data_IF_156099034784
#
_entry.id   IF_156099034784
#
_cell.length_a   1.000
_cell.length_b   1.000
_cell.length_c   1.000
_cell.angle_alpha   90.00
_cell.angle_beta   90.00
_cell.angle_gamma   90.00
#
_symmetry.space_group_name_H-M   'P 1'
#
loop_
_entity.id
_entity.type
_entity.pdbx_description
1 polymer ?
#
# COMPACT_ATOMS: atom_id res chain seq x y z
N UNK A 1 -1.12 -42.59 37.16
CA UNK A 1 -0.06 -41.99 38.09
C UNK A 1 -0.34 -40.43 37.75
N UNK A 2 -1.18 -39.99 38.38
CA UNK A 2 -1.14 -39.35 39.82
C UNK A 2 -0.56 -37.78 39.63
N UNK A 3 -1.32 -36.65 39.58
CA UNK A 3 -2.08 -36.30 40.98
C UNK A 3 -0.88 -35.27 41.01
N UNK A 4 -1.30 -33.34 41.06
CA UNK A 4 -2.06 -33.25 42.01
C UNK A 4 -2.06 -31.41 41.86
N UNK A 5 -3.38 -31.65 42.05
CA UNK A 5 -4.06 -30.54 42.55
C UNK A 5 -4.64 -29.91 43.86
N UNK A 6 -3.72 -28.75 43.83
CA UNK A 6 -4.25 -27.62 45.65
C UNK A 6 -4.88 -26.80 45.09
N UNK A 7 -5.86 -26.86 45.90
CA UNK A 7 -6.68 -25.97 46.20
C UNK A 7 -6.36 -25.00 47.74
N UNK A 8 -6.60 -24.19 48.17
CA UNK A 8 -6.42 -23.62 49.40
C UNK A 8 -7.67 -22.82 49.49
N UNK A 9 -8.58 -22.93 50.11
CA UNK A 9 -10.09 -22.08 50.72
C UNK A 9 -9.82 -22.01 52.36
N UNK A 10 -9.90 -20.95 52.18
CA UNK A 10 -10.82 -20.27 53.37
C UNK A 10 -11.03 -19.99 54.88
N UNK A 11 -11.62 -19.28 55.28
CA UNK A 11 -12.52 -18.81 57.35
C UNK A 11 -11.66 -18.02 58.16
N UNK A 12 -11.54 -17.27 58.30
CA UNK A 12 -13.25 -17.12 58.83
C UNK A 12 -12.68 -16.61 60.09
N UNK A 13 -13.53 -15.35 61.01
CA UNK A 13 -13.79 -15.10 62.72
C UNK A 13 -13.06 -13.71 63.13
N UNK A 14 -13.80 -13.04 63.47
CA UNK A 14 -14.96 -12.40 64.71
C UNK A 14 -13.88 -11.76 65.55
N UNK A 15 -14.42 -10.75 65.87
CA UNK A 15 -14.62 -10.11 67.42
C UNK A 15 -13.35 -8.95 68.07
N UNK A 16 -14.40 -7.90 68.03
CA UNK A 16 -14.44 -7.22 69.15
C UNK A 16 -13.50 -5.90 69.78
N UNK A 17 -14.04 -4.98 69.34
CA UNK A 17 -14.32 -3.44 70.35
C UNK A 17 -13.08 -3.27 71.44
N UNK A 18 -12.69 -2.00 71.54
CA UNK A 18 -12.90 -1.38 72.49
C UNK A 18 -11.61 0.02 72.58
N UNK A 19 -12.21 1.66 72.83
CA UNK A 19 -11.80 2.46 73.14
C UNK A 19 -10.86 3.13 73.03
N UNK A 20 -10.57 4.46 72.88
CA UNK A 20 -10.75 6.12 73.39
C UNK A 20 -9.44 5.81 73.95
N UNK A 21 -8.55 7.18 73.38
CA UNK A 21 -8.11 8.12 73.97
C UNK A 21 -7.27 9.33 73.36
N UNK A 22 -8.13 10.51 73.13
CA UNK A 22 -7.92 11.58 72.81
C UNK A 22 -6.22 12.18 73.00
N UNK A 23 -5.60 12.28 72.04
CA UNK A 23 -4.57 13.52 72.53
C UNK A 23 -4.16 14.23 71.35
N UNK A 24 -4.68 16.07 71.40
CA UNK A 24 -4.49 16.64 70.29
C UNK A 24 -2.95 16.88 70.39
N UNK A 25 -2.27 17.40 69.25
CA UNK A 25 -0.95 18.40 69.00
C UNK A 25 -0.97 18.26 67.48
N UNK A 26 -1.28 19.59 66.54
CA UNK A 26 -0.72 20.81 65.84
C UNK A 26 -0.15 20.29 64.92
N UNK A 27 -1.47 20.58 63.96
CA UNK A 27 -1.30 20.57 62.47
C UNK A 27 -0.10 22.01 62.35
N UNK A 28 0.69 21.23 61.73
CA UNK A 28 1.39 22.43 60.42
C UNK A 28 0.83 22.06 59.28
N UNK A 29 0.20 23.24 58.75
CA UNK A 29 -0.20 23.26 57.45
C UNK A 29 0.83 23.88 56.62
N UNK A 30 1.53 22.74 55.66
CA UNK A 30 2.17 23.15 54.12
C UNK A 30 1.34 22.94 53.51
N UNK A 31 1.70 24.27 52.75
CA UNK A 31 0.96 24.77 51.59
C UNK A 31 0.95 24.00 50.37
N UNK A 32 -0.60 23.81 50.09
CA UNK A 32 -1.40 23.39 48.56
C UNK A 32 -0.48 23.93 47.53
N UNK A 33 0.74 23.90 47.14
CA UNK A 33 1.02 25.25 45.83
C UNK A 33 2.06 24.83 44.99
N UNK A 34 1.70 22.98 45.57
CA UNK A 34 2.88 22.08 44.42
C UNK A 34 2.53 21.12 43.52
N UNK A 35 1.19 21.09 43.43
CA UNK A 35 0.07 19.91 42.69
C UNK A 35 0.08 20.58 41.14
N UNK A 36 0.27 21.35 40.45
CA UNK A 36 -0.02 21.94 39.44
C UNK A 36 1.55 22.07 38.26
N UNK A 37 2.82 21.62 38.34
CA UNK A 37 3.59 21.51 37.63
C UNK A 37 4.15 20.21 36.85
N UNK A 38 3.02 19.39 36.74
CA UNK A 38 3.94 17.91 36.48
C UNK A 38 2.54 17.57 35.15
N UNK A 39 1.89 18.37 34.42
CA UNK A 39 0.94 17.28 32.92
C UNK A 39 1.15 18.50 31.91
N UNK A 40 2.40 18.91 31.25
CA UNK A 40 2.78 19.45 30.41
C UNK A 40 3.85 18.80 29.45
N UNK A 41 3.89 16.99 29.95
CA UNK A 41 4.23 16.42 28.50
C UNK A 41 3.53 16.52 27.80
N UNK A 42 3.71 17.56 26.41
CA UNK A 42 2.95 17.24 25.18
C UNK A 42 3.11 16.12 24.36
N UNK A 43 1.74 15.29 24.45
CA UNK A 43 2.20 14.29 23.23
C UNK A 43 2.51 14.96 22.19
N UNK A 44 3.98 15.08 21.88
CA UNK A 44 4.40 14.76 20.78
C UNK A 44 4.08 13.82 19.21
N UNK A 45 2.89 14.33 19.25
CA UNK A 45 1.97 13.36 18.17
C UNK A 45 3.30 13.32 16.85
N UNK A 46 3.51 12.04 17.18
CA UNK A 46 4.81 11.44 15.90
C UNK A 46 3.75 11.05 15.03
N UNK A 47 3.61 12.40 13.86
CA UNK A 47 3.04 11.87 12.70
C UNK A 47 4.00 11.49 12.03
N UNK A 48 3.51 10.18 12.35
CA UNK A 48 5.07 8.92 11.77
C UNK A 48 4.08 9.04 9.91
N UNK A 49 4.97 9.12 8.84
CA UNK A 49 4.84 9.20 7.71
C UNK A 49 3.78 8.06 7.40
N UNK A 50 2.35 8.00 7.74
CA UNK A 50 1.58 6.61 7.32
C UNK A 50 1.65 6.78 5.79
N UNK A 51 2.47 5.09 6.37
CA UNK A 51 2.76 4.00 5.05
C UNK A 51 1.36 3.48 4.90
N UNK A 52 1.60 3.06 3.31
CA UNK A 52 0.36 2.37 3.28
C UNK A 52 0.61 0.83 3.74
N UNK A 53 -0.41 0.18 4.02
CA UNK A 53 -0.59 -0.97 4.77
C UNK A 53 -0.42 -1.43 3.59
N UNK A 54 0.28 -3.32 3.67
CA UNK A 54 -0.17 -3.84 2.60
C UNK A 54 -1.54 -4.44 2.34
N UNK A 55 -1.67 -4.40 0.90
CA UNK A 55 -2.84 -4.23 0.10
C UNK A 55 -2.89 -6.12 0.47
N UNK A 56 -4.04 -6.69 0.28
CA UNK A 56 -4.88 -8.45 0.33
C UNK A 56 -5.03 -8.10 -0.99
N UNK A 57 -4.69 -9.52 -2.03
CA UNK A 57 -4.71 -9.99 -3.46
C UNK A 57 -6.58 -10.53 -2.84
N UNK A 58 -7.59 -10.49 -3.34
CA UNK A 58 -8.59 -10.33 -3.54
C UNK A 58 -8.64 -11.37 -4.24
N UNK A 59 -9.63 -12.59 -4.43
CA UNK A 59 -9.90 -13.88 -5.80
C UNK A 59 -10.71 -13.05 -6.79
N UNK A 60 -10.47 -13.92 -8.19
CA UNK A 60 -11.52 -13.15 -9.19
C UNK A 60 -12.46 -13.20 -8.93
N UNK A 61 -13.82 -12.34 -9.73
CA UNK A 61 -14.97 -13.04 -9.49
C UNK A 61 -15.41 -13.21 -11.15
N UNK A 62 -16.59 -14.36 -10.91
CA UNK A 62 -16.69 -14.58 -12.33
C UNK A 62 -17.36 -13.73 -13.12
N UNK A 63 -17.38 -12.16 -13.48
CA UNK A 63 -17.04 -11.45 -14.09
C UNK A 63 -15.87 -10.68 -14.27
N UNK A 64 -14.96 -11.13 -13.53
CA UNK A 64 -14.06 -10.43 -13.56
C UNK A 64 -12.52 -10.97 -12.85
N UNK A 65 -11.69 -12.00 -13.97
CA UNK A 65 -10.72 -12.77 -14.24
C UNK A 65 -9.66 -11.97 -14.62
N UNK A 66 -9.35 -11.04 -15.36
CA UNK A 66 -8.52 -10.89 -15.91
C UNK A 66 -7.67 -9.75 -15.51
N UNK A 67 -6.37 -8.98 -15.20
CA UNK A 67 -6.19 -8.10 -14.77
C UNK A 67 -5.32 -7.29 -15.52
N UNK A 68 -4.75 -5.85 -15.48
CA UNK A 68 -3.94 -5.20 -16.20
C UNK A 68 -3.30 -4.79 -14.89
N UNK A 69 -1.59 -4.69 -15.00
CA UNK A 69 -0.71 -3.97 -14.18
C UNK A 69 0.08 -3.06 -14.45
N UNK A 70 -0.06 -2.26 -13.41
CA UNK A 70 0.76 -0.61 -13.73
C UNK A 70 1.68 -0.72 -12.93
N UNK A 71 3.36 -0.25 -13.67
CA UNK A 71 3.66 0.78 -12.44
C UNK A 71 2.97 1.93 -12.22
N UNK A 72 3.78 3.00 -10.98
CA UNK A 72 3.25 4.29 -10.79
C UNK A 72 4.70 5.15 -11.53
N UNK A 73 5.65 5.04 -10.53
CA UNK A 73 6.24 6.16 -11.11
C UNK A 73 7.41 6.33 -12.00
N UNK A 74 6.89 6.89 -13.01
CA UNK A 74 7.75 6.97 -14.80
C UNK A 74 6.59 6.61 -15.82
N UNK A 75 5.53 5.54 -15.50
CA UNK A 75 4.53 4.92 -15.97
C UNK A 75 3.54 5.77 -15.53
N UNK A 76 2.70 5.93 -14.42
CA UNK A 76 1.46 7.04 -14.60
C UNK A 76 1.87 8.25 -14.39
N UNK A 77 2.92 8.58 -14.08
CA UNK A 77 3.60 10.15 -13.59
C UNK A 77 4.65 10.05 -14.94
N UNK A 78 5.04 11.72 -15.21
CA UNK A 78 6.18 11.42 -16.22
C UNK A 78 7.68 11.33 -16.07
N UNK A 79 7.71 11.06 -14.72
CA UNK A 79 9.50 10.82 -14.40
C UNK A 79 8.80 9.91 -12.56
N UNK A 80 9.81 9.37 -12.57
CA UNK A 80 9.90 8.70 -11.33
C UNK A 80 10.14 9.82 -10.12
N UNK A 81 10.88 11.24 -10.08
CA UNK A 81 10.49 11.87 -9.43
C UNK A 81 9.38 12.90 -9.71
N UNK A 82 8.69 13.06 -10.76
CA UNK A 82 7.87 14.04 -10.53
C UNK A 82 6.40 12.74 -10.46
N UNK A 83 6.55 12.46 -8.31
CA UNK A 83 5.38 11.86 -8.03
C UNK A 83 4.09 11.82 -7.76
N UNK A 84 4.00 13.31 -8.07
CA UNK A 84 2.34 14.23 -8.32
C UNK A 84 1.96 14.78 -9.53
N UNK A 85 2.64 14.59 -10.51
CA UNK A 85 2.18 14.74 -11.66
C UNK A 85 1.76 13.81 -12.77
N UNK A 86 0.51 14.14 -13.05
CA UNK A 86 -0.37 12.73 -13.52
C UNK A 86 0.19 13.16 -14.99
N UNK A 87 0.95 11.87 -16.30
CA UNK A 87 0.82 11.39 -17.22
C UNK A 87 -0.85 11.81 -17.95
N UNK A 88 -0.56 13.16 -18.97
CA UNK A 88 -1.67 13.07 -20.05
C UNK A 88 -2.21 11.68 -20.40
N UNK A 89 -3.26 11.33 -20.34
CA UNK A 89 -4.25 10.72 -20.82
C UNK A 89 -4.13 9.10 -20.02
N UNK A 90 -3.40 9.07 -18.81
CA UNK A 90 -3.53 8.11 -17.99
C UNK A 90 -4.45 7.78 -17.70
N UNK A 91 -4.88 8.52 -16.91
CA UNK A 91 -6.60 8.40 -16.53
C UNK A 91 -7.45 7.75 -17.56
N UNK A 92 -7.62 8.80 -18.82
CA UNK A 92 -8.46 7.97 -19.83
C UNK A 92 -8.11 6.65 -20.22
N UNK A 93 -7.03 6.41 -20.76
CA UNK A 93 -6.76 5.02 -20.45
C UNK A 93 -7.14 3.94 -19.50
N UNK A 94 -6.83 4.14 -18.13
CA UNK A 94 -7.19 3.41 -17.42
C UNK A 94 -8.46 3.05 -16.88
N UNK A 95 -9.36 4.29 -17.03
CA UNK A 95 -10.52 3.72 -17.06
C UNK A 95 -11.04 3.48 -18.75
N UNK A 96 -10.81 3.09 -19.38
CA UNK A 96 -11.12 2.47 -20.67
C UNK A 96 -11.10 1.04 -20.75
N UNK A 97 -9.86 0.66 -19.99
CA UNK A 97 -9.39 -0.59 -19.60
C UNK A 97 -10.39 -1.00 -18.49
N UNK A 98 -10.87 -0.86 -17.63
CA UNK A 98 -11.24 -0.71 -16.24
C UNK A 98 -12.94 -0.91 -16.99
N UNK A 99 -13.41 -0.09 -17.78
CA UNK A 99 -14.66 -0.50 -18.30
C UNK A 99 -14.53 -1.53 -19.28
N UNK A 100 -13.88 -1.65 -19.79
CA UNK A 100 -13.81 -3.37 -20.91
C UNK A 100 -13.53 -4.49 -19.52
N UNK A 101 -13.47 -4.67 -18.75
CA UNK A 101 -14.11 -4.88 -17.54
C UNK A 101 -12.83 -5.65 -16.55
N UNK A 102 -11.28 -4.82 -17.02
CA UNK A 102 -9.89 -5.31 -16.25
C UNK A 102 -10.17 -5.01 -14.44
N UNK A 103 -9.77 -5.37 -13.81
CA UNK A 103 -9.31 -5.33 -12.74
C UNK A 103 -7.50 -4.25 -13.06
N UNK A 104 -7.75 -3.28 -12.62
CA UNK A 104 -6.86 -2.75 -12.12
C UNK A 104 -5.60 -2.95 -11.05
N UNK A 105 -4.20 -2.84 -10.93
CA UNK A 105 -3.08 -3.13 -10.37
C UNK A 105 -2.20 -2.39 -10.30
N UNK A 106 -2.19 -1.45 -9.50
CA UNK A 106 -0.88 -0.60 -9.14
C UNK A 106 0.04 -1.17 -8.38
N UNK A 107 1.57 -0.91 -8.93
CA UNK A 107 2.90 -1.44 -8.20
C UNK A 107 3.66 0.01 -8.00
N UNK A 108 4.22 0.21 -7.32
CA UNK A 108 5.20 0.63 -6.45
C UNK A 108 5.88 0.81 -5.41
N UNK A 109 7.12 0.66 -5.65
CA UNK A 109 8.52 0.63 -4.78
C UNK A 109 8.67 2.00 -3.78
N UNK A 110 7.78 3.09 -4.60
CA UNK A 110 7.96 4.56 -4.11
C UNK A 110 7.83 4.43 -3.02
N UNK A 111 9.17 5.20 -1.97
CA UNK A 111 9.45 5.48 -0.42
C UNK A 111 8.24 5.72 0.33
N UNK A 112 8.37 5.26 1.83
CA UNK A 112 7.15 5.93 2.75
C UNK A 112 6.47 7.46 2.57
N UNK A 113 7.68 8.20 2.64
CA UNK A 113 7.27 9.65 2.74
C UNK A 113 6.39 10.06 0.85
N UNK A 114 6.36 9.79 0.35
CA UNK A 114 5.93 9.59 -0.92
C UNK A 114 4.24 9.04 -1.22
N UNK A 115 4.60 7.83 -0.42
CA UNK A 115 3.41 6.79 -0.47
C UNK A 115 2.09 7.66 0.49
N UNK A 116 1.86 8.83 1.75
CA UNK A 116 1.41 9.39 1.82
C UNK A 116 0.24 9.92 1.00
N UNK A 117 -1.42 9.93 1.23
CA UNK A 117 -1.59 10.67 -0.01
C UNK A 117 -2.11 9.77 -1.73
N UNK A 118 -1.46 8.92 -1.81
CA UNK A 118 -1.23 7.93 -3.38
C UNK A 118 -2.58 7.58 -3.33
N UNK A 119 -3.46 6.67 -2.57
CA UNK A 119 -4.57 6.57 -2.61
C UNK A 119 -5.47 7.54 -3.49
N UNK A 120 -5.32 9.04 -2.39
CA UNK A 120 -6.28 10.25 -2.64
C UNK A 120 -5.98 10.68 -4.12
N UNK A 121 -4.34 10.96 -4.36
CA UNK A 121 -3.90 11.06 -5.51
C UNK A 121 -4.43 10.82 -7.13
N UNK A 122 -4.38 9.05 -6.66
CA UNK A 122 -4.98 8.53 -7.50
C UNK A 122 -6.65 8.87 -7.99
N UNK A 123 -7.65 9.18 -7.15
CA UNK A 123 -8.49 9.40 -7.01
C UNK A 123 -9.08 10.47 -7.30
N UNK A 124 -8.50 11.74 -6.93
CA UNK A 124 -8.39 13.17 -7.96
C UNK A 124 -7.89 13.40 -8.94
N UNK A 125 -7.21 12.28 -9.29
CA UNK A 125 -6.25 12.70 -10.95
C UNK A 125 -7.83 11.44 -11.51
N UNK A 126 -8.74 10.84 -11.23
CA UNK A 126 -9.71 10.02 -11.90
C UNK A 126 -9.11 8.87 -12.40
N UNK A 127 -8.12 8.48 -11.45
CA UNK A 127 -7.63 7.17 -12.04
C UNK A 127 -8.87 5.96 -11.12
N UNK A 128 -8.80 5.16 -12.30
CA UNK A 128 -10.02 4.03 -11.36
C UNK A 128 -9.28 3.28 -10.73
N UNK A 129 -10.32 2.94 -9.65
CA UNK A 129 -10.18 1.41 -8.13
C UNK A 129 -9.77 0.80 -8.63
N UNK A 130 -8.70 0.19 -8.10
CA UNK A 130 -7.88 -0.77 -8.21
C UNK A 130 -7.01 -1.38 -6.88
N UNK A 131 -6.16 -2.44 -7.00
CA UNK A 131 -5.63 -2.95 -5.93
C UNK A 131 -4.26 -2.04 -5.60
N UNK A 132 -3.50 -1.59 -5.05
CA UNK A 132 -2.58 -0.80 -4.74
C UNK A 132 -1.11 -1.68 -3.79
N UNK A 133 -0.54 -1.94 -4.59
CA UNK A 133 0.78 -2.68 -3.54
C UNK A 133 1.53 -1.65 -3.63
N UNK A 134 2.27 -0.97 -2.82
CA UNK A 134 3.57 -0.55 -1.76
C UNK A 134 4.57 -1.06 -1.44
N UNK A 135 5.76 -0.83 -1.98
CA UNK A 135 6.93 -1.44 -0.81
C UNK A 135 7.22 -1.56 0.60
N UNK A 136 6.48 -2.64 1.44
CA UNK A 136 7.03 -2.07 2.77
C UNK A 136 8.08 -1.78 3.62
N UNK A 137 9.00 -2.20 3.14
CA UNK A 137 10.97 -2.70 3.20
C UNK A 137 11.66 -1.96 2.77
N UNK A 138 13.13 -1.80 3.29
CA UNK A 138 14.08 -1.35 2.46
C UNK A 138 14.09 -2.37 1.33
N UNK A 139 14.11 -3.51 1.57
CA UNK A 139 14.71 -4.79 0.68
C UNK A 139 13.86 -4.62 -0.12
N UNK A 140 12.55 -4.41 -0.40
CA UNK A 140 11.08 -4.77 -1.08
C UNK A 140 11.81 -3.07 -2.20
N UNK A 141 12.24 -2.32 -1.51
CA UNK A 141 12.65 -1.02 -2.29
C UNK A 141 13.83 -1.43 -3.46
N UNK A 142 14.91 -1.95 -2.74
CA UNK A 142 16.48 -2.04 -2.88
C UNK A 142 15.89 -3.57 -4.26
N UNK A 143 15.35 -4.19 -3.54
CA UNK A 143 14.88 -5.16 -5.03
C UNK A 143 13.35 -4.79 -5.87
N UNK A 144 13.33 -4.14 -6.51
CA UNK A 144 12.20 -3.75 -7.16
C UNK A 144 11.29 -4.60 -7.77
N UNK A 145 12.36 -5.50 -8.90
CA UNK A 145 12.10 -6.30 -9.49
C UNK A 145 11.43 -7.99 -9.01
N UNK A 146 11.88 -8.15 -7.54
CA UNK A 146 11.58 -8.94 -6.89
C UNK A 146 10.27 -8.80 -5.91
N UNK A 147 9.91 -7.76 -5.48
CA UNK A 147 9.17 -7.05 -4.87
C UNK A 147 7.78 -7.12 -6.25
N UNK A 148 7.67 -6.93 -7.06
CA UNK A 148 6.85 -6.85 -8.33
C UNK A 148 6.74 -8.01 -8.34
N UNK A 149 7.55 -9.23 -8.92
CA UNK A 149 7.46 -10.75 -9.29
C UNK A 149 6.47 -11.03 -8.23
N UNK A 150 6.86 -11.13 -6.55
CA UNK A 150 5.88 -11.06 -5.63
C UNK A 150 4.71 -11.37 -5.69
N UNK A 151 4.03 -9.63 -5.58
CA UNK A 151 2.66 -9.18 -5.82
C UNK A 151 1.78 -9.96 -7.09
N UNK A 152 3.08 -10.23 -8.35
CA UNK A 152 2.43 -10.72 -9.39
C UNK A 152 1.85 -12.65 -9.25
N UNK A 153 3.01 -12.93 -8.87
CA UNK A 153 3.04 -14.31 -8.47
C UNK A 153 1.78 -14.19 -7.27
N UNK A 154 0.94 -13.59 -6.60
CA UNK A 154 0.21 -13.75 -5.64
C UNK A 154 -1.26 -13.81 -6.58
N UNK A 155 -1.07 -12.85 -7.30
CA UNK A 155 -2.26 -12.10 -8.11
C UNK A 155 -2.70 -13.77 -8.87
N UNK A 156 -1.69 -14.28 -9.82
CA UNK A 156 -1.87 -15.96 -10.64
C UNK A 156 -2.26 -16.90 -9.75
N UNK A 157 -1.62 -17.11 -8.56
CA UNK A 157 -1.97 -18.25 -7.11
C UNK A 157 -3.96 -18.03 -7.34
N UNK A 158 -4.33 -16.42 -6.99
CA UNK A 158 -5.19 -16.42 -6.34
C UNK A 158 -6.66 -16.71 -7.75
N UNK A 159 -5.86 -16.84 -9.11
CA UNK A 159 -6.20 -17.21 -10.20
C UNK A 159 -7.14 -16.01 -11.60
N UNK A 160 -6.14 -14.99 -10.54
CA UNK A 160 -6.25 -13.91 -11.70
C UNK A 160 -5.33 -14.09 -12.83
N UNK A 161 -5.70 -13.51 -14.27
CA UNK A 161 -4.81 -13.87 -15.60
C UNK A 161 -4.54 -12.08 -15.64
N UNK A 162 -3.10 -12.40 -15.75
CA UNK A 162 -2.62 -10.85 -16.14
C UNK A 162 -2.63 -10.62 -17.21
N UNK A 163 -3.41 -10.28 -17.66
CA UNK A 163 -4.07 -9.68 -19.62
C UNK A 163 -2.53 -8.78 -19.91
N UNK A 164 -2.64 -7.70 -19.61
CA UNK A 164 -1.70 -6.64 -19.57
C UNK A 164 -0.88 -6.38 -18.93
N UNK A 165 0.45 -5.55 -19.10
CA UNK A 165 1.03 -4.26 -17.71
C UNK A 165 1.77 -3.41 -19.23
N UNK A 166 2.22 -2.67 -18.26
CA UNK A 166 2.48 -1.24 -18.59
C UNK A 166 3.66 -1.02 -17.27
N UNK A 167 4.75 -0.31 -17.87
CA UNK A 167 6.26 0.51 -16.92
C UNK A 167 7.23 1.29 -17.48
N UNK A 168 8.11 1.45 -17.00
CA UNK A 168 8.71 2.03 -17.50
C UNK A 168 10.59 1.88 -17.50
N UNK A 169 10.84 1.11 -16.32
CA UNK A 169 11.40 0.45 -16.16
C UNK A 169 11.79 -1.12 -16.20
N UNK A 170 13.49 -1.57 -16.50
CA UNK A 170 13.60 -2.96 -16.62
C UNK A 170 13.70 -3.34 -15.71
N UNK A 171 13.43 -3.13 -14.16
CA UNK A 171 13.01 -3.96 -13.67
C UNK A 171 11.30 -4.32 -13.43
N UNK A 172 10.41 -3.46 -14.25
CA UNK A 172 9.09 -3.43 -14.54
C UNK A 172 9.11 -4.79 -15.24
N UNK A 173 9.75 -5.01 -16.10
CA UNK A 173 10.04 -5.71 -17.73
C UNK A 173 10.09 -6.77 -17.29
N UNK A 174 11.36 -7.41 -16.09
CA UNK A 174 11.80 -8.18 -15.51
C UNK A 174 10.95 -9.19 -14.43
N UNK A 175 10.24 -8.12 -13.89
CA UNK A 175 9.00 -8.96 -13.03
C UNK A 175 7.85 -9.71 -13.55
N UNK A 176 7.70 -8.31 -15.18
CA UNK A 176 6.43 -8.77 -16.08
C UNK A 176 6.89 -10.15 -16.60
N UNK A 177 8.06 -10.17 -16.97
CA UNK A 177 8.96 -11.65 -17.75
C UNK A 177 8.69 -13.07 -16.80
N UNK A 178 9.29 -12.69 -15.63
CA UNK A 178 8.68 -13.94 -14.14
C UNK A 178 7.35 -14.14 -14.03
N UNK A 179 6.66 -13.03 -14.35
CA UNK A 179 4.81 -13.54 -14.49
C UNK A 179 4.53 -14.20 -15.38
N UNK A 180 5.03 -14.13 -16.26
CA UNK A 180 5.01 -15.02 -17.99
C UNK A 180 3.53 -14.04 -18.63
N UNK A 181 3.75 -12.68 -18.52
CA UNK A 181 3.07 -11.82 -19.07
C UNK A 181 3.63 -12.01 -20.49
N UNK A 182 2.68 -12.44 -21.51
CA UNK A 182 3.70 -12.09 -23.28
C UNK A 182 3.93 -10.96 -23.58
N UNK A 183 4.96 -11.28 -24.21
CA UNK A 183 6.13 -9.48 -24.84
C UNK A 183 4.74 -9.06 -25.01
N UNK A 184 4.31 -9.35 -26.20
CA UNK A 184 2.84 -9.03 -27.06
C UNK A 184 1.78 -8.27 -26.30
N UNK A 185 1.93 -8.17 -25.00
CA UNK A 185 0.99 -7.37 -24.09
C UNK A 185 1.41 -6.97 -23.04
N UNK A 186 3.07 -6.34 -23.21
CA UNK A 186 3.88 -5.52 -22.12
C UNK A 186 4.05 -4.17 -22.83
N UNK A 187 4.13 -2.79 -22.40
CA UNK A 187 3.84 -1.78 -22.69
C UNK A 187 5.01 -1.20 -22.24
N UNK A 188 5.87 -0.60 -22.69
CA UNK A 188 7.22 0.25 -21.72
C UNK A 188 6.39 1.66 -21.97
N UNK A 189 6.57 2.51 -21.40
CA UNK A 189 6.38 4.18 -20.96
C UNK A 189 7.96 4.76 -21.33
N UNK A 190 8.34 5.87 -22.09
CA UNK A 190 9.28 6.45 -22.25
C UNK A 190 9.51 7.75 -21.12
N UNK A 191 10.23 7.30 -20.39
CA UNK A 191 10.15 8.62 -19.04
C UNK A 191 10.33 10.30 -19.96
N UNK A 192 10.08 10.76 -19.55
CA UNK A 192 10.13 12.58 -20.06
C UNK A 192 11.63 12.74 -20.08
N UNK A 193 11.66 13.22 -21.75
CA UNK A 193 13.04 13.64 -21.65
C UNK A 193 14.28 12.27 -21.50
N UNK A 194 13.49 11.22 -21.75
CA UNK A 194 14.08 10.33 -22.58
C UNK A 194 14.48 9.88 -23.80
N UNK A 195 14.83 9.90 -24.79
CA UNK A 195 15.74 9.24 -26.40
C UNK A 195 14.83 8.08 -26.75
N UNK A 196 14.72 7.29 -25.52
CA UNK A 196 14.30 5.62 -25.94
C UNK A 196 13.56 4.97 -24.16
N UNK A 197 12.88 3.50 -24.19
CA UNK A 197 12.56 3.11 -23.34
C UNK A 197 13.89 2.66 -22.73
N UNK A 198 13.43 2.57 -21.11
CA UNK A 198 14.44 1.48 -20.48
C UNK A 198 14.63 -0.26 -21.38
N UNK A 199 15.74 -0.54 -21.22
CA UNK A 199 15.61 -1.91 -21.60
C UNK A 199 14.79 -3.06 -21.05
N UNK A 200 14.46 -4.00 -21.93
CA UNK A 200 13.58 -4.87 -21.41
C UNK A 200 12.82 -5.62 -22.62
N UNK A 201 11.83 -6.86 -21.89
CA UNK A 201 11.00 -7.04 -22.99
C UNK A 201 9.48 -6.79 -23.20
N UNK A 202 9.50 -6.29 -23.79
CA UNK A 202 8.07 -5.47 -24.28
C UNK A 202 7.88 -5.45 -25.78
N UNK A 203 6.29 -5.12 -26.13
CA UNK A 203 5.57 -4.84 -27.78
C UNK A 203 6.27 -3.84 -27.95
N UNK A 204 6.15 -2.70 -27.92
CA UNK A 204 6.38 -1.31 -27.99
C UNK A 204 6.89 -0.64 -26.51
N UNK A 205 7.47 0.33 -27.21
CA UNK A 205 7.93 1.31 -26.54
C UNK A 205 7.00 3.04 -26.78
N UNK A 206 6.26 3.15 -25.83
CA UNK A 206 5.31 4.37 -25.78
C UNK A 206 5.80 5.56 -25.40
N UNK A 207 5.45 6.93 -26.48
CA UNK A 207 6.10 8.03 -25.86
C UNK A 207 5.04 8.77 -24.61
N UNK A 208 3.64 8.29 -24.93
CA UNK A 208 2.61 8.39 -24.02
C UNK A 208 1.38 8.04 -24.22
N UNK A 209 0.46 8.17 -23.27
CA UNK A 209 -1.19 7.56 -23.13
C UNK A 209 -1.68 8.28 -24.13
N UNK A 210 -2.05 9.18 -24.45
CA UNK A 210 -2.93 9.93 -25.07
C UNK A 210 -2.67 9.17 -26.76
N UNK A 211 -1.75 8.58 -27.12
CA UNK A 211 -1.70 8.13 -28.59
C UNK A 211 -1.83 6.58 -28.65
N UNK A 212 -1.33 5.90 -26.81
CA UNK A 212 -1.94 4.62 -26.88
C UNK A 212 -3.90 4.34 -26.42
N UNK A 213 -4.07 5.42 -26.49
CA UNK A 213 -5.71 5.26 -25.51
C UNK A 213 -6.53 4.34 -27.25
N UNK A 214 -6.43 4.94 -28.53
CA UNK A 214 -7.16 4.53 -29.56
C UNK A 214 -6.72 3.20 -29.68
N UNK A 215 -5.62 2.19 -29.38
CA UNK A 215 -5.20 1.46 -29.37
C UNK A 215 -6.01 0.20 -27.95
N UNK A 216 -5.50 1.46 -27.14
CA UNK A 216 -6.44 -0.27 -26.17
C UNK A 216 -8.16 0.32 -26.17
N UNK A 217 -8.42 0.93 -26.98
CA UNK A 217 -10.09 1.01 -27.02
C UNK A 217 -10.75 0.09 -28.38
N UNK A 218 -9.71 -0.22 -29.71
CA UNK A 218 -9.99 -0.63 -30.41
C UNK A 218 -9.29 -2.07 -30.74
N UNK A 219 -7.87 -2.20 -29.99
CA UNK A 219 -7.40 -3.49 -29.89
C UNK A 219 -7.49 -4.51 -29.19
N UNK A 220 -7.71 -3.57 -27.91
CA UNK A 220 -7.45 -4.51 -26.35
C UNK A 220 -9.15 -4.97 -26.23
N UNK A 221 -9.24 -6.43 -26.31
CA UNK A 221 -10.55 -6.73 -25.99
C UNK A 221 -11.32 -6.77 -24.63
N UNK A 222 -12.42 -6.76 -24.64
CA UNK A 222 -12.94 -7.06 -23.09
C UNK A 222 -12.67 -7.81 -22.52
N UNK A 223 -12.60 -7.89 -21.12
CA UNK A 223 -12.12 -8.66 -20.26
C UNK A 223 -12.85 -9.86 -20.14
N UNK A 224 -14.14 -10.09 -20.34
CA UNK A 224 -15.22 -11.08 -20.58
C UNK A 224 -15.06 -11.84 -20.87
#
# INVERSE_FOLDING_TARGET
>A
MDEDVQECEGVGGVGSQVSRSESSHHCLTWSDNMRHLFFAVGALSIWGCAQIPPAEVPPPTPSQGQAVVLDIDGTLTPKDINVFEPRLGAADALNSLSRKGYKIVYLTTRVPLFQSGLQDWLRHNGFPPGGLHVAQTAEERDDAARFKAQILAAYARAGWRLAYAYGDSSTDFTAYAEAKIPKERVFALKRRGSKTCQDGIYQACLEGWAEHLTYIEREIPSAK
#
